data_IF_709230722828
#
_entry.id   IF_709230722828
#
_cell.length_a   1.000
_cell.length_b   1.000
_cell.length_c   1.000
_cell.angle_alpha   90.00
_cell.angle_beta   90.00
_cell.angle_gamma   90.00
#
_symmetry.space_group_name_H-M   'P 1'
#
loop_
_entity.id
_entity.type
_entity.pdbx_description
1 polymer ?
#
# COMPACT_ATOMS: atom_id res chain seq x y z
N UNK A 1 -2.69 -2.28 2.50
CA UNK A 1 -1.48 -2.48 1.67
C UNK A 1 -2.57 -2.99 0.33
N UNK A 2 -1.96 -2.70 -0.66
CA UNK A 2 -2.90 -3.03 -1.74
C UNK A 2 -1.88 -3.48 -3.08
N UNK A 3 -2.33 -4.54 -3.71
CA UNK A 3 -2.29 -4.90 -5.61
C UNK A 3 -2.40 -4.28 -6.75
N UNK A 4 -2.48 -4.04 -7.15
CA UNK A 4 -2.86 -3.40 -8.92
C UNK A 4 -3.19 -4.73 -9.51
N UNK A 5 -4.48 -4.94 -10.15
CA UNK A 5 -5.47 -5.54 -10.18
C UNK A 5 -4.48 -6.29 -11.64
N UNK A 6 -4.07 -5.99 -12.51
CA UNK A 6 -2.81 -6.11 -13.74
C UNK A 6 -1.01 -6.60 -13.38
N UNK A 7 -1.08 -6.59 -11.71
CA UNK A 7 0.19 -6.92 -11.17
C UNK A 7 0.17 -8.22 -9.92
N UNK A 8 0.83 -9.10 -10.23
CA UNK A 8 0.65 -9.85 -9.25
C UNK A 8 2.22 -10.17 -8.08
N UNK A 9 1.91 -9.56 -7.49
CA UNK A 9 2.53 -8.97 -6.33
C UNK A 9 3.03 -10.18 -4.93
N UNK A 10 4.02 -10.68 -4.54
CA UNK A 10 4.23 -11.23 -3.51
C UNK A 10 4.02 -10.80 -2.04
N UNK A 11 3.87 -9.64 -1.74
CA UNK A 11 3.18 -8.37 -1.27
C UNK A 11 3.31 -7.36 -1.81
N UNK A 12 1.63 -7.07 -1.13
CA UNK A 12 1.40 -5.70 -1.61
C UNK A 12 2.01 -4.64 -1.06
N UNK A 13 2.10 -3.24 -1.73
CA UNK A 13 2.47 -1.95 -1.59
C UNK A 13 1.27 -1.43 -0.60
N UNK A 14 2.25 -0.57 0.57
CA UNK A 14 1.36 0.78 1.64
C UNK A 14 0.97 1.67 0.41
N UNK A 15 -0.36 2.17 0.79
CA UNK A 15 -0.91 2.77 -0.01
C UNK A 15 -1.58 4.19 0.77
N UNK A 16 -2.07 4.96 0.49
CA UNK A 16 -2.87 5.99 0.77
C UNK A 16 -4.06 6.07 -0.06
N UNK A 17 -5.34 5.99 0.54
CA UNK A 17 -6.65 6.01 0.28
C UNK A 17 -6.70 7.73 -0.40
N UNK A 18 -6.97 8.36 -1.45
CA UNK A 18 -7.46 9.49 -1.45
C UNK A 18 -8.67 9.73 -1.98
N UNK A 19 -10.06 10.17 -1.81
CA UNK A 19 -11.24 9.93 -2.89
C UNK A 19 -10.99 8.71 -3.23
N UNK A 20 -11.13 8.72 -4.81
CA UNK A 20 -11.44 7.56 -5.77
C UNK A 20 -9.95 6.86 -6.44
N UNK A 21 -8.89 7.09 -5.77
CA UNK A 21 -7.57 7.14 -5.85
C UNK A 21 -6.65 6.52 -4.62
N UNK A 22 -5.96 5.51 -5.20
CA UNK A 22 -4.58 4.46 -4.22
C UNK A 22 -3.51 5.61 -4.51
N UNK A 23 -2.80 6.50 -3.51
CA UNK A 23 -1.32 6.80 -3.87
C UNK A 23 -0.46 5.70 -3.06
N UNK A 24 0.46 4.90 -4.33
CA UNK A 24 1.78 4.05 -3.59
C UNK A 24 2.47 4.58 -2.89
N UNK A 25 2.70 4.22 -1.72
CA UNK A 25 3.69 5.10 -0.78
C UNK A 25 5.43 4.69 -0.78
N UNK A 26 6.54 4.97 -1.26
CA UNK A 26 7.74 4.49 -1.43
C UNK A 26 8.42 3.66 -0.26
N UNK A 27 7.14 2.71 0.66
CA UNK A 27 8.19 1.98 1.54
C UNK A 27 7.79 0.79 1.42
N UNK A 28 8.65 -0.37 1.86
CA UNK A 28 8.33 -1.81 1.82
C UNK A 28 6.87 -2.45 2.84
N UNK A 29 6.94 -1.89 3.61
CA UNK A 29 5.68 -2.43 4.43
C UNK A 29 5.02 -1.02 5.45
N UNK A 30 3.78 -1.20 5.47
CA UNK A 30 2.96 -0.45 6.59
C UNK A 30 3.98 -0.04 7.88
N UNK A 31 4.52 -1.14 8.14
CA UNK A 31 5.70 -1.18 9.84
C UNK A 31 6.61 -0.07 9.85
N UNK A 32 7.38 -0.08 8.37
CA UNK A 32 8.35 0.58 7.97
C UNK A 32 8.04 2.03 8.01
N UNK A 33 6.62 2.48 7.09
CA UNK A 33 6.44 3.32 6.84
C UNK A 33 5.94 4.34 8.21
N UNK A 34 5.77 3.53 9.36
CA UNK A 34 5.08 4.05 10.57
C UNK A 34 6.20 4.44 11.25
N UNK A 35 7.20 3.00 11.28
CA UNK A 35 8.72 3.16 11.96
C UNK A 35 9.30 4.74 11.67
N UNK A 36 8.99 4.67 10.03
CA UNK A 36 9.87 5.57 9.53
C UNK A 36 9.39 7.09 9.75
N UNK A 37 8.72 7.66 10.75
CA UNK A 37 7.74 8.60 11.09
C UNK A 37 6.85 9.11 10.44
N UNK A 38 5.97 8.15 9.79
CA UNK A 38 4.86 7.94 8.44
C UNK A 38 5.00 9.07 7.76
N UNK A 39 6.45 9.57 6.50
CA UNK A 39 7.12 10.13 5.46
C UNK A 39 7.59 9.42 4.92
N UNK A 40 7.03 9.01 3.66
CA UNK A 40 7.29 8.37 2.49
C UNK A 40 6.87 9.48 1.12
N UNK A 41 7.64 8.98 0.06
CA UNK A 41 7.88 9.89 -1.35
C UNK A 41 6.36 9.01 -1.86
N UNK A 42 6.04 9.55 -2.39
CA UNK A 42 4.43 9.52 -3.14
C UNK A 42 5.38 8.47 -4.92
N UNK A 43 5.11 7.48 -5.10
CA UNK A 43 5.53 6.87 -6.23
C UNK A 43 5.09 6.65 -7.34
N UNK A 44 3.13 6.57 -7.22
CA UNK A 44 2.77 5.95 -8.44
C UNK A 44 1.25 6.02 -8.38
N UNK A 45 -0.22 6.22 -8.42
CA UNK A 45 -1.39 6.59 -8.34
C UNK A 45 -1.97 5.71 -9.16
N UNK A 46 -3.12 5.01 -8.25
CA UNK A 46 -4.04 3.75 -9.20
C UNK A 46 -5.53 4.46 -8.81
N UNK A 47 -5.99 3.72 -9.46
CA UNK A 47 -7.41 4.05 -9.32
C UNK A 47 -7.93 3.08 -8.72
N UNK A 48 -9.06 3.46 -7.40
CA UNK A 48 -9.55 2.35 -6.22
C UNK A 48 -10.47 1.11 -7.06
N UNK A 49 -10.82 1.28 -8.15
CA UNK A 49 -11.26 0.21 -8.71
C UNK A 49 -10.67 -0.73 -9.08
N UNK A 50 -9.04 -0.30 -9.60
CA UNK A 50 -8.09 -0.97 -10.33
C UNK A 50 -7.33 -1.80 -9.30
N UNK A 51 -7.72 -1.96 -7.93
CA UNK A 51 -6.83 -2.33 -7.19
C UNK A 51 -7.35 -2.93 -6.18
N UNK A 52 -6.61 -4.61 -5.40
CA UNK A 52 -7.18 -5.20 -4.43
C UNK A 52 -6.44 -4.90 -3.28
N UNK A 53 -7.25 -4.31 -2.42
CA UNK A 53 -7.26 -4.18 -0.45
C UNK A 53 -6.67 -5.34 -0.26
N UNK A 54 -5.73 -5.08 0.31
CA UNK A 54 -4.98 -6.45 1.35
C UNK A 54 -5.05 -5.75 2.59
N UNK A 55 -5.02 -7.01 3.53
CA UNK A 55 -4.77 -6.66 4.89
C UNK A 55 -3.33 -5.67 5.66
N UNK A 56 -3.32 -4.97 6.06
CA UNK A 56 -2.24 -4.56 6.27
C UNK A 56 -1.04 -5.37 6.89
N UNK A 57 -1.00 -6.00 7.60
CA UNK A 57 -0.16 -6.77 8.16
C UNK A 57 0.35 -8.54 7.41
N UNK A 58 0.97 -8.93 6.64
CA UNK A 58 0.40 -10.69 6.40
C UNK A 58 1.00 -11.49 7.63
N UNK A 59 1.21 -11.40 8.69
CA UNK A 59 0.91 -11.76 9.78
C UNK A 59 1.04 -11.22 11.27
N UNK A 60 -0.38 -10.99 11.23
CA UNK A 60 -0.83 -10.44 12.72
C UNK A 60 -0.29 -10.98 13.52
N UNK A 61 0.32 -10.60 14.96
CA UNK A 61 0.23 -11.17 16.19
C UNK A 61 -0.95 -11.63 16.63
N UNK A 62 -0.50 -13.05 17.33
CA UNK A 62 -1.88 -13.58 18.16
C UNK A 62 -1.99 -13.34 19.47
#
# INVERSE_FOLDING_TARGET
>A
MFTPLDRDLERGWPGRIEGDRVIQLAAQTLQSFFSGGSQAREHDEFRLDEVRLLAPVLHPPS
#
